data_IF_306955610537
#
_entry.id   IF_306955610537
#
_cell.length_a   1.000
_cell.length_b   1.000
_cell.length_c   1.000
_cell.angle_alpha   90.00
_cell.angle_beta   90.00
_cell.angle_gamma   90.00
#
_symmetry.space_group_name_H-M   'P 1'
#
loop_
_entity.id
_entity.type
_entity.pdbx_description
1 polymer ?
#
# COMPACT_ATOMS: atom_id res chain seq x y z
N UNK A 1 -22.45 -21.96 -0.59
CA UNK A 1 -22.63 -22.14 1.03
C UNK A 1 -24.25 -20.87 1.24
N UNK A 2 -25.03 -22.04 1.75
CA UNK A 2 -26.16 -21.49 2.42
C UNK A 2 -26.30 -19.90 3.50
N UNK A 3 -27.32 -19.54 3.42
CA UNK A 3 -27.84 -18.39 4.75
C UNK A 3 -27.36 -18.89 6.10
N UNK A 4 -28.32 -19.87 6.65
CA UNK A 4 -28.33 -20.58 7.59
C UNK A 4 -26.93 -21.35 7.71
N UNK A 5 -26.12 -22.22 6.90
CA UNK A 5 -24.94 -22.30 7.13
C UNK A 5 -23.71 -21.69 7.21
N UNK A 6 -24.19 -20.27 6.87
CA UNK A 6 -23.15 -19.04 6.70
C UNK A 6 -23.31 -18.43 8.31
N UNK A 7 -24.87 -18.59 9.54
CA UNK A 7 -24.34 -18.41 10.86
C UNK A 7 -23.86 -19.36 11.35
N UNK A 8 -24.02 -20.77 10.72
CA UNK A 8 -23.44 -21.64 11.27
C UNK A 8 -21.99 -21.74 11.22
N UNK A 9 -21.64 -21.31 10.39
CA UNK A 9 -20.19 -21.45 10.66
C UNK A 9 -19.69 -20.03 11.16
N UNK A 10 -20.08 -19.37 11.39
CA UNK A 10 -19.53 -18.07 12.40
C UNK A 10 -20.10 -18.31 13.66
N UNK A 11 -20.50 -19.31 14.30
CA UNK A 11 -21.43 -19.93 15.56
C UNK A 11 -22.03 -18.86 15.99
N UNK A 12 -23.09 -18.42 15.06
CA UNK A 12 -23.96 -18.01 15.75
C UNK A 12 -25.62 -17.87 15.18
N UNK A 13 -26.64 -17.95 15.71
CA UNK A 13 -28.28 -18.15 16.07
C UNK A 13 -28.40 -17.44 14.49
N UNK A 14 -29.52 -18.05 13.66
CA UNK A 14 -29.92 -17.78 12.69
C UNK A 14 -30.73 -15.97 12.68
N UNK A 15 -30.92 -15.59 14.20
CA UNK A 15 -31.42 -14.09 14.34
C UNK A 15 -30.63 -13.30 14.97
N UNK A 16 -29.28 -13.75 14.29
CA UNK A 16 -28.33 -12.62 15.47
C UNK A 16 -27.99 -11.53 14.61
N UNK A 17 -27.66 -10.07 15.05
CA UNK A 17 -27.59 -9.28 14.34
C UNK A 17 -26.21 -8.93 13.72
N UNK A 18 -26.53 -7.85 12.30
CA UNK A 18 -24.89 -7.59 11.68
C UNK A 18 -24.14 -7.52 12.20
N UNK A 19 -23.94 -6.31 13.57
CA UNK A 19 -23.08 -6.15 14.45
C UNK A 19 -22.55 -7.15 15.30
N UNK A 20 -23.29 -8.53 15.81
CA UNK A 20 -22.73 -9.74 16.23
C UNK A 20 -21.89 -10.56 14.93
N UNK A 21 -22.81 -10.85 13.87
CA UNK A 21 -21.87 -10.87 12.76
C UNK A 21 -20.60 -10.50 12.13
N UNK A 22 -20.71 -9.30 12.19
CA UNK A 22 -19.05 -8.90 11.98
C UNK A 22 -18.15 -8.84 13.58
N UNK A 23 -18.70 -8.87 14.70
CA UNK A 23 -18.04 -9.09 16.00
C UNK A 23 -17.35 -10.53 15.78
N UNK A 24 -18.40 -11.58 15.37
CA UNK A 24 -17.96 -13.03 15.25
C UNK A 24 -16.48 -13.24 14.09
N UNK A 25 -17.08 -12.63 12.74
CA UNK A 25 -15.90 -12.96 11.40
C UNK A 25 -14.36 -12.11 12.24
N UNK A 26 -14.13 -10.89 12.94
CA UNK A 26 -13.17 -10.49 13.24
C UNK A 26 -12.87 -11.41 14.30
N UNK A 27 -13.43 -11.87 15.47
CA UNK A 27 -12.50 -13.11 15.69
C UNK A 27 -12.23 -14.23 15.54
N UNK A 28 -12.85 -15.60 14.54
CA UNK A 28 -12.45 -16.21 14.04
C UNK A 28 -11.35 -15.95 12.83
N UNK A 29 -11.48 -14.76 12.13
CA UNK A 29 -10.08 -14.23 11.38
C UNK A 29 -8.97 -14.67 11.71
N UNK A 30 -8.79 -13.83 13.34
CA UNK A 30 -7.63 -14.08 14.20
C UNK A 30 -6.90 -15.38 14.15
N UNK A 31 -8.38 -15.94 14.56
CA UNK A 31 -8.00 -17.63 15.24
C UNK A 31 -7.66 -18.42 14.07
N UNK A 32 -8.11 -18.37 12.44
CA UNK A 32 -7.90 -18.75 11.35
C UNK A 32 -6.99 -18.49 10.64
N UNK A 33 -5.85 -17.34 11.03
CA UNK A 33 -4.80 -17.01 10.31
C UNK A 33 -4.01 -18.20 10.09
N UNK A 34 -3.57 -17.99 8.47
CA UNK A 34 -3.00 -19.24 8.39
C UNK A 34 -1.20 -18.79 8.57
N UNK A 35 -1.28 -17.66 8.96
CA UNK A 35 0.25 -17.28 10.08
C UNK A 35 0.43 -17.97 11.42
N UNK A 36 -1.00 -17.88 12.13
CA UNK A 36 -0.90 -18.32 13.13
C UNK A 36 -0.97 -19.54 13.35
N UNK A 37 -2.27 -20.52 12.31
CA UNK A 37 -2.40 -21.67 12.83
C UNK A 37 -1.49 -22.56 11.57
N UNK A 38 0.06 -22.86 12.13
CA UNK A 38 0.92 -23.98 11.24
C UNK A 38 -0.14 -25.07 10.92
N UNK A 39 -0.55 -25.92 11.54
CA UNK A 39 -1.57 -26.96 11.48
C UNK A 39 -2.21 -27.00 10.05
N UNK A 40 -2.81 -25.90 9.80
CA UNK A 40 -4.10 -26.02 8.81
C UNK A 40 -3.58 -25.05 7.81
N UNK A 41 -2.41 -24.90 7.23
CA UNK A 41 -1.40 -24.42 6.49
C UNK A 41 -2.29 -23.98 5.07
N UNK A 42 -3.52 -24.65 4.98
CA UNK A 42 -4.14 -24.85 3.40
C UNK A 42 -5.10 -23.40 3.60
N UNK A 43 -5.24 -23.64 4.78
CA UNK A 43 -6.21 -21.77 5.36
C UNK A 43 -7.72 -22.19 4.44
N UNK A 44 -8.34 -23.57 4.17
CA UNK A 44 -9.57 -23.92 4.14
C UNK A 44 -10.60 -23.04 5.63
N UNK A 45 -10.27 -23.25 6.09
CA UNK A 45 -11.37 -22.47 7.78
C UNK A 45 -11.11 -20.76 7.19
N UNK A 46 -10.13 -20.18 7.12
CA UNK A 46 -10.35 -18.76 6.68
C UNK A 46 -11.13 -18.56 5.42
N UNK A 47 -10.69 -19.16 4.54
CA UNK A 47 -11.80 -19.23 3.32
C UNK A 47 -13.20 -19.26 3.10
N UNK A 48 -13.92 -20.23 4.25
CA UNK A 48 -14.82 -20.57 4.79
C UNK A 48 -15.69 -19.58 5.39
N UNK A 49 -15.23 -19.04 6.79
CA UNK A 49 -15.18 -17.76 7.55
C UNK A 49 -15.28 -16.59 6.34
N UNK A 50 -14.64 -16.80 5.65
CA UNK A 50 -14.44 -15.24 5.06
C UNK A 50 -16.13 -15.32 3.78
N UNK A 51 -16.19 -16.43 2.82
CA UNK A 51 -17.14 -16.89 2.25
C UNK A 51 -18.63 -16.53 3.14
N UNK A 52 -18.89 -17.17 4.29
CA UNK A 52 -19.63 -16.98 5.30
C UNK A 52 -20.11 -15.37 5.58
N UNK A 53 -19.02 -14.81 5.94
CA UNK A 53 -19.63 -13.30 6.24
C UNK A 53 -19.91 -12.48 4.58
N UNK A 54 -19.05 -12.63 3.63
CA UNK A 54 -19.30 -12.59 2.72
C UNK A 54 -20.69 -12.27 2.24
N UNK A 55 -21.20 -13.70 2.59
CA UNK A 55 -23.08 -13.67 2.06
C UNK A 55 -23.92 -13.26 3.17
N UNK A 56 -23.02 -13.31 4.29
CA UNK A 56 -23.95 -12.68 5.54
C UNK A 56 -24.11 -11.03 5.01
N UNK A 57 -23.25 -10.06 4.65
CA UNK A 57 -22.67 -8.86 4.42
C UNK A 57 -23.97 -8.82 2.91
N UNK A 58 -23.91 -9.52 1.92
CA UNK A 58 -24.91 -9.19 1.08
C UNK A 58 -26.06 -9.37 1.18
N UNK A 59 -26.74 -10.08 1.86
CA UNK A 59 -27.82 -10.08 2.35
C UNK A 59 -28.60 -9.12 3.04
N UNK A 60 -27.70 -8.32 4.09
CA UNK A 60 -27.86 -7.23 4.66
C UNK A 60 -27.81 -6.14 3.70
N UNK A 61 -27.32 -6.11 3.07
CA UNK A 61 -27.21 -4.83 1.86
C UNK A 61 -28.91 -4.98 1.27
N UNK A 62 -28.98 -6.24 1.45
CA UNK A 62 -30.73 -6.43 -0.01
C UNK A 62 -31.47 -5.84 0.90
N UNK A 63 -31.17 -6.41 2.09
CA UNK A 63 -32.60 -6.21 3.13
C UNK A 63 -32.68 -4.49 3.84
N UNK A 64 -31.51 -3.81 3.65
CA UNK A 64 -31.30 -2.50 4.03
C UNK A 64 -31.75 -1.54 2.87
N UNK A 65 -31.64 -1.91 1.11
CA UNK A 65 -31.75 -1.33 0.27
C UNK A 65 -32.87 -1.15 -0.31
N UNK A 66 -34.27 -2.90 0.45
CA UNK A 66 -35.37 -2.84 0.38
C UNK A 66 -36.34 -2.08 1.42
N UNK A 67 -35.67 -1.50 2.15
CA UNK A 67 -36.49 -0.97 3.20
C UNK A 67 -36.30 0.57 2.45
N UNK A 68 -35.64 0.57 1.78
CA UNK A 68 -35.34 2.39 1.23
C UNK A 68 -36.33 2.38 0.09
N UNK A 69 -36.88 1.99 -0.24
CA UNK A 69 -37.49 1.94 -1.47
C UNK A 69 -39.03 1.77 -0.96
N UNK A 70 -39.78 1.87 0.40
CA UNK A 70 -40.63 2.64 1.17
C UNK A 70 -41.09 3.41 1.65
N UNK A 71 -40.34 4.40 1.39
CA UNK A 71 -40.14 5.68 1.48
C UNK A 71 -41.05 6.78 0.65
N UNK A 72 -42.35 7.15 0.28
CA UNK A 72 -42.70 7.99 -0.39
C UNK A 72 -42.52 9.53 -0.14
N UNK A 73 -41.21 10.22 -1.30
CA UNK A 73 -41.35 11.22 -1.24
C UNK A 73 -41.17 12.60 -0.50
N UNK A 74 -39.71 12.61 0.35
CA UNK A 74 -39.39 13.68 0.78
C UNK A 74 -38.14 14.14 0.59
N UNK A 75 -37.81 15.25 -0.22
CA UNK A 75 -36.77 16.24 -0.27
C UNK A 75 -35.65 15.59 -0.94
N UNK A 76 -34.58 16.31 -1.81
CA UNK A 76 -33.61 16.12 -2.04
C UNK A 76 -32.49 16.37 -1.41
N UNK A 77 -31.51 15.19 -1.19
CA UNK A 77 -30.42 15.13 0.40
C UNK A 77 -29.63 16.22 -0.11
N UNK A 78 -28.91 16.71 0.98
CA UNK A 78 -27.94 18.15 0.86
C UNK A 78 -26.93 17.62 0.24
N UNK A 79 -26.33 18.38 -0.98
CA UNK A 79 -24.96 18.29 -1.75
C UNK A 79 -23.79 16.94 -0.58
N UNK A 80 -23.84 16.04 -1.82
CA UNK A 80 -23.08 15.19 -0.69
C UNK A 80 -21.31 15.87 -1.07
N UNK A 81 -21.08 16.36 0.50
CA UNK A 81 -19.79 16.65 0.72
C UNK A 81 -18.58 16.32 0.07
N UNK A 82 -17.78 16.63 -0.73
CA UNK A 82 -16.85 16.20 -1.36
C UNK A 82 -16.01 15.18 0.15
N UNK A 83 -15.27 14.16 -0.37
CA UNK A 83 -14.16 13.61 0.45
C UNK A 83 -13.09 14.70 0.54
N UNK A 84 -12.68 15.28 1.04
CA UNK A 84 -11.70 16.85 1.03
C UNK A 84 -11.74 18.01 1.71
N UNK A 85 -10.77 18.22 2.68
CA UNK A 85 -10.42 19.36 3.61
C UNK A 85 -11.54 20.54 2.94
N UNK A 86 -12.00 20.57 3.67
CA UNK A 86 -12.71 22.22 4.32
C UNK A 86 -12.21 22.99 4.00
N UNK A 87 -13.05 24.15 3.70
CA UNK A 87 -12.35 25.64 3.33
C UNK A 87 -11.52 26.40 4.04
N UNK A 88 -10.93 25.59 5.27
CA UNK A 88 -10.08 26.41 6.45
C UNK A 88 -8.91 25.59 6.02
N UNK A 89 -8.39 24.31 5.24
CA UNK A 89 -7.34 23.48 5.28
C UNK A 89 -6.87 22.62 6.09
N UNK A 90 -8.05 22.49 6.89
CA UNK A 90 -7.60 21.30 8.32
C UNK A 90 -8.78 20.07 7.78
N UNK A 91 -8.16 18.74 7.78
CA UNK A 91 -8.98 17.85 7.75
C UNK A 91 -9.88 17.86 9.03
N UNK A 92 -11.33 17.28 8.70
CA UNK A 92 -12.15 17.02 9.89
C UNK A 92 -11.59 16.37 10.87
N UNK A 93 -11.30 16.80 12.26
CA UNK A 93 -10.88 16.24 13.70
C UNK A 93 -12.00 15.46 13.51
N UNK A 94 -11.69 13.97 13.12
CA UNK A 94 -12.72 12.81 13.33
C UNK A 94 -12.46 12.58 14.70
N UNK A 95 -13.50 12.86 15.68
CA UNK A 95 -14.21 12.17 17.01
C UNK A 95 -14.23 10.91 16.98
N UNK A 96 -12.68 9.70 16.55
CA UNK A 96 -13.36 8.44 16.68
C UNK A 96 -13.72 7.88 18.03
N UNK A 97 -13.30 8.63 19.67
CA UNK A 97 -14.14 8.20 20.54
C UNK A 97 -15.27 8.34 20.74
N UNK A 98 -15.98 8.85 19.38
CA UNK A 98 -17.64 7.62 19.24
C UNK A 98 -18.26 6.86 19.37
N UNK A 99 -16.80 5.83 17.91
CA UNK A 99 -16.65 4.55 18.05
C UNK A 99 -16.39 3.42 18.82
N UNK A 100 -15.53 4.10 19.76
CA UNK A 100 -14.55 3.39 20.93
C UNK A 100 -15.58 3.51 21.93
N UNK A 101 -16.40 4.61 22.45
CA UNK A 101 -17.29 4.47 23.72
C UNK A 101 -17.70 3.74 24.34
N UNK A 102 -18.37 2.59 23.72
CA UNK A 102 -19.33 1.36 24.28
C UNK A 102 -18.52 0.42 24.49
N UNK A 103 -17.50 0.30 24.04
CA UNK A 103 -15.93 -0.66 24.21
C UNK A 103 -14.87 0.11 25.49
N UNK A 104 -14.70 0.96 25.80
CA UNK A 104 -14.14 1.93 26.81
C UNK A 104 -14.57 1.73 27.61
N UNK A 105 -15.79 1.91 28.05
CA UNK A 105 -17.13 1.60 29.43
C UNK A 105 -16.61 0.58 29.99
N UNK A 106 -16.37 -0.01 29.34
CA UNK A 106 -16.44 -1.93 29.93
C UNK A 106 -14.91 -2.15 30.50
N UNK A 107 -13.73 -1.59 30.48
CA UNK A 107 -12.34 -2.04 30.70
C UNK A 107 -11.53 -0.79 29.82
N UNK A 108 -11.46 0.61 30.28
CA UNK A 108 -10.14 1.33 30.72
C UNK A 108 -8.88 0.99 29.71
N UNK A 109 -8.24 -0.03 30.70
CA UNK A 109 -7.09 -0.36 30.49
C UNK A 109 -7.04 -1.50 29.47
N UNK A 110 -8.20 -2.20 29.03
CA UNK A 110 -7.80 -2.84 27.60
C UNK A 110 -7.19 -2.74 26.25
N UNK A 111 -7.26 -1.59 26.37
CA UNK A 111 -6.61 -0.89 24.64
C UNK A 111 -5.15 -0.73 24.70
N UNK A 112 -5.10 -0.42 26.12
CA UNK A 112 -3.55 0.33 26.52
C UNK A 112 -2.48 -1.21 26.70
N UNK A 113 -3.19 -2.30 27.39
CA UNK A 113 -2.38 -3.46 26.97
C UNK A 113 -2.54 -4.27 26.31
N UNK A 114 -3.75 -3.92 25.52
CA UNK A 114 -3.47 -4.86 23.54
C UNK A 114 -2.53 -4.10 23.23
N UNK A 115 -2.63 -3.26 22.81
CA UNK A 115 -1.33 -2.23 22.03
C UNK A 115 0.00 -2.61 22.83
N UNK A 116 0.33 -2.24 23.90
CA UNK A 116 1.83 -2.55 24.51
C UNK A 116 2.13 -4.27 24.34
N UNK A 117 1.34 -5.54 24.36
CA UNK A 117 1.39 -6.65 24.23
C UNK A 117 1.53 -6.55 22.52
N UNK A 118 0.87 -6.24 21.57
CA UNK A 118 0.96 -6.33 20.05
C UNK A 118 2.57 -5.70 19.67
N UNK A 119 2.83 -4.33 20.33
CA UNK A 119 4.68 -3.73 19.73
C UNK A 119 4.98 -4.48 20.53
N UNK A 120 5.01 -5.21 21.52
CA UNK A 120 6.02 -6.57 22.24
C UNK A 120 6.28 -7.81 20.60
N UNK A 121 5.18 -7.91 20.92
CA UNK A 121 5.55 -9.15 20.25
C UNK A 121 5.69 -9.01 18.48
N UNK A 122 5.15 -7.87 18.25
CA UNK A 122 5.95 -7.27 16.77
C UNK A 122 7.28 -6.87 16.94
N UNK A 123 7.79 -6.50 17.84
CA UNK A 123 9.40 -6.25 18.24
C UNK A 123 10.04 -7.13 18.08
N UNK A 124 9.42 -8.39 19.00
CA UNK A 124 10.07 -9.78 18.87
C UNK A 124 9.93 -11.16 17.96
N UNK A 125 9.41 -10.59 16.85
CA UNK A 125 8.98 -11.12 15.97
C UNK A 125 10.20 -10.65 15.19
N UNK A 126 10.82 -9.24 15.19
CA UNK A 126 11.19 -8.32 14.28
C UNK A 126 12.65 -9.12 14.48
N UNK A 127 12.84 -8.85 15.52
CA UNK A 127 14.63 -9.67 15.93
C UNK A 127 15.19 -10.96 15.43
N UNK A 128 14.23 -11.82 15.40
CA UNK A 128 14.20 -13.37 15.03
C UNK A 128 14.28 -13.63 13.55
N UNK A 129 13.86 -12.62 12.54
CA UNK A 129 13.90 -12.03 11.32
C UNK A 129 15.34 -11.24 10.73
N UNK A 130 16.29 -11.48 11.78
CA UNK A 130 17.49 -11.01 11.35
C UNK A 130 18.31 -11.43 10.91
N UNK A 131 18.26 -12.85 10.08
CA UNK A 131 18.88 -12.87 8.76
C UNK A 131 17.70 -12.96 7.36
N UNK A 132 17.20 -11.95 7.31
CA UNK A 132 16.20 -11.35 5.83
C UNK A 132 17.76 -11.66 4.69
N UNK A 133 17.52 -11.95 3.31
CA UNK A 133 18.94 -12.40 3.01
C UNK A 133 18.73 -10.81 1.61
N UNK A 134 17.53 -9.58 1.82
CA UNK A 134 17.72 -8.60 1.72
C UNK A 134 18.10 -7.28 2.86
N UNK A 135 18.81 -7.52 3.74
CA UNK A 135 19.65 -6.42 4.77
C UNK A 135 20.61 -5.93 3.29
N UNK A 136 20.47 -4.99 2.67
CA UNK A 136 21.19 -4.41 1.96
C UNK A 136 22.19 -3.53 3.09
N UNK A 137 23.71 -4.34 3.06
CA UNK A 137 24.45 -4.16 3.34
C UNK A 137 24.97 -2.73 2.61
N UNK A 138 25.29 -1.81 3.37
CA UNK A 138 25.82 -0.14 2.51
C UNK A 138 27.08 -0.35 2.29
N UNK A 139 26.98 -1.26 0.60
CA UNK A 139 27.71 -1.40 -0.01
C UNK A 139 28.80 -0.42 -0.13
N UNK A 140 29.59 0.13 0.19
CA UNK A 140 30.69 1.01 -0.31
C UNK A 140 31.29 1.36 -1.97
N UNK A 141 30.14 2.20 -2.48
CA UNK A 141 29.89 1.99 -3.77
C UNK A 141 31.03 2.47 -4.54
N UNK A 142 31.75 1.53 -5.04
CA UNK A 142 32.70 1.40 -5.86
C UNK A 142 32.84 2.84 -6.53
N UNK A 143 33.67 3.62 -7.01
CA UNK A 143 33.86 4.36 -7.82
C UNK A 143 33.68 3.85 -9.33
N UNK A 144 32.27 5.02 -9.97
CA UNK A 144 31.94 5.11 -11.24
C UNK A 144 33.11 5.07 -12.41
N UNK A 145 33.25 4.26 -13.01
CA UNK A 145 34.28 3.82 -14.05
C UNK A 145 33.49 4.72 -14.84
N UNK A 146 32.01 5.59 -15.01
CA UNK A 146 31.52 5.68 -16.50
C UNK A 146 31.10 7.33 -16.32
N UNK A 147 31.06 7.94 -17.24
CA UNK A 147 30.42 9.21 -17.17
C UNK A 147 29.43 9.47 -18.27
N UNK A 148 28.36 9.73 -17.69
CA UNK A 148 26.85 9.79 -18.45
C UNK A 148 27.05 11.05 -19.40
N UNK A 149 26.17 11.20 -19.92
CA UNK A 149 26.13 12.75 -20.83
C UNK A 149 24.42 12.74 -21.25
N UNK A 150 23.98 13.82 -21.17
CA UNK A 150 22.80 14.07 -22.19
C UNK A 150 22.29 15.13 -23.03
N UNK A 151 22.57 14.61 -24.41
CA UNK A 151 22.30 15.41 -25.42
C UNK A 151 20.67 15.95 -25.50
N UNK A 152 20.74 17.61 -25.10
CA UNK A 152 19.41 18.28 -25.08
C UNK A 152 18.46 17.58 -26.37
N UNK A 153 19.61 18.28 -27.28
CA UNK A 153 18.80 18.12 -28.52
C UNK A 153 18.12 17.26 -29.02
N UNK A 154 18.30 15.57 -28.69
CA UNK A 154 17.51 14.33 -28.84
C UNK A 154 16.77 14.26 -27.43
N UNK A 155 17.10 14.83 -26.10
CA UNK A 155 16.10 14.16 -25.37
C UNK A 155 14.95 14.70 -25.20
N UNK A 156 13.91 13.95 -25.61
CA UNK A 156 12.52 14.14 -25.29
C UNK A 156 11.44 14.53 -24.21
N UNK A 157 12.15 14.14 -22.83
CA UNK A 157 11.93 14.08 -21.46
C UNK A 157 10.87 13.21 -21.40
N UNK A 158 11.47 12.23 -21.41
CA UNK A 158 10.46 10.85 -21.49
C UNK A 158 10.01 10.30 -19.79
N UNK A 159 11.58 11.03 -19.22
CA UNK A 159 11.71 10.40 -17.92
C UNK A 159 12.25 9.01 -17.19
N UNK A 160 12.22 8.00 -18.34
CA UNK A 160 12.97 6.85 -17.66
C UNK A 160 14.20 6.63 -16.75
N UNK A 161 15.24 8.04 -17.25
CA UNK A 161 16.61 7.52 -16.72
C UNK A 161 16.16 8.35 -15.08
N UNK A 162 15.64 9.16 -14.64
CA UNK A 162 15.16 9.61 -13.32
C UNK A 162 14.55 8.53 -12.66
N UNK A 163 13.95 7.93 -13.41
CA UNK A 163 12.82 6.29 -12.65
C UNK A 163 13.76 5.32 -12.23
N UNK A 164 15.00 5.53 -13.28
CA UNK A 164 15.95 3.88 -12.73
C UNK A 164 17.57 4.55 -12.07
N UNK A 165 17.72 5.68 -12.11
CA UNK A 165 18.89 6.38 -11.41
C UNK A 165 18.70 7.77 -11.17
N UNK A 166 17.72 7.49 -10.28
CA UNK A 166 17.44 9.45 -9.42
C UNK A 166 18.74 9.86 -9.27
N UNK A 167 19.86 9.08 -8.36
CA UNK A 167 21.13 9.95 -7.99
C UNK A 167 21.75 10.60 -9.40
N UNK A 168 21.66 10.11 -10.29
CA UNK A 168 22.47 10.19 -11.26
C UNK A 168 21.94 11.18 -12.12
N UNK A 169 20.07 11.21 -12.65
CA UNK A 169 19.61 11.64 -13.44
C UNK A 169 18.53 12.48 -12.93
N UNK A 170 18.21 14.15 -12.82
CA UNK A 170 17.55 14.25 -12.56
C UNK A 170 16.51 15.64 -13.94
N UNK A 171 15.55 15.59 -13.90
CA UNK A 171 15.00 16.56 -14.74
C UNK A 171 14.18 17.44 -14.63
N UNK A 172 14.50 18.62 -14.85
CA UNK A 172 14.09 19.99 -15.03
C UNK A 172 12.49 20.21 -15.12
N UNK A 173 11.95 20.07 -13.78
CA UNK A 173 10.58 20.41 -13.47
C UNK A 173 10.23 21.61 -13.63
N UNK A 174 10.79 22.37 -13.78
CA UNK A 174 10.77 24.33 -13.85
C UNK A 174 10.08 24.52 -15.39
N UNK A 175 10.34 23.42 -16.58
CA UNK A 175 10.12 23.74 -17.44
C UNK A 175 8.68 23.15 -17.95
N UNK A 176 7.50 23.70 -18.05
CA UNK A 176 5.96 23.40 -18.46
C UNK A 176 6.30 22.93 -19.78
N UNK A 177 7.16 22.61 -20.69
CA UNK A 177 7.21 22.20 -21.97
C UNK A 177 8.48 21.75 -22.26
N UNK A 178 8.57 20.27 -22.49
CA UNK A 178 9.12 19.40 -22.69
C UNK A 178 10.61 19.25 -21.54
N UNK A 179 10.79 19.04 -20.73
CA UNK A 179 11.68 19.20 -19.41
C UNK A 179 12.35 17.96 -19.65
N UNK A 180 14.01 18.73 -19.57
CA UNK A 180 14.69 17.91 -20.23
C UNK A 180 15.49 16.85 -19.24
N UNK A 181 16.68 15.94 -18.96
CA UNK A 181 16.71 15.14 -18.16
C UNK A 181 18.79 16.11 -18.07
N UNK A 182 18.96 16.14 -16.92
CA UNK A 182 20.18 16.65 -16.50
C UNK A 182 21.25 15.16 -15.65
N UNK A 183 22.85 15.36 -15.65
CA UNK A 183 23.21 14.92 -14.80
C UNK A 183 23.73 15.35 -13.80
N UNK A 184 23.16 14.91 -12.48
CA UNK A 184 23.54 15.79 -11.32
C UNK A 184 24.68 14.99 -10.83
N UNK A 185 24.83 13.85 -10.92
CA UNK A 185 26.55 13.06 -10.00
C UNK A 185 26.19 11.85 -11.03
N UNK A 186 27.83 11.84 -11.61
CA UNK A 186 28.06 10.81 -12.07
C UNK A 186 28.55 9.81 -10.98
N UNK A 187 28.54 9.52 -9.98
CA UNK A 187 28.60 8.65 -8.70
C UNK A 187 27.59 8.10 -8.19
N UNK A 188 25.95 8.53 -8.43
CA UNK A 188 24.92 8.06 -7.92
C UNK A 188 24.11 6.89 -8.20
N UNK A 189 25.14 5.99 -9.00
CA UNK A 189 24.54 4.82 -9.10
C UNK A 189 25.70 3.93 -9.70
N UNK A 190 25.51 2.38 -9.39
CA UNK A 190 26.47 1.46 -10.59
C UNK A 190 26.52 1.85 -11.85
N UNK A 191 27.71 1.90 -12.64
CA UNK A 191 27.92 1.08 -13.75
C UNK A 191 26.78 0.68 -14.93
N UNK A 192 26.16 -0.19 -14.04
CA UNK A 192 25.26 -1.23 -14.70
C UNK A 192 23.65 -0.53 -14.55
N UNK A 193 23.55 0.35 -13.88
CA UNK A 193 22.06 1.33 -13.67
C UNK A 193 22.20 2.10 -14.27
N UNK A 194 23.57 3.03 -14.70
CA UNK A 194 23.79 3.94 -16.03
C UNK A 194 23.16 3.74 -17.34
N UNK A 195 23.73 2.18 -17.67
CA UNK A 195 23.58 1.71 -18.68
C UNK A 195 22.35 1.19 -19.20
N UNK A 196 21.32 0.84 -18.14
CA UNK A 196 20.39 0.63 -18.31
C UNK A 196 19.41 1.46 -18.36
N UNK A 197 20.00 2.59 -18.06
CA UNK A 197 18.81 4.27 -17.85
C UNK A 197 19.12 4.50 -19.54
N UNK A 198 20.80 4.41 -20.03
CA UNK A 198 20.81 4.99 -21.75
C UNK A 198 19.79 4.16 -22.48
N UNK A 199 19.94 2.83 -22.03
CA UNK A 199 19.41 1.70 -23.09
C UNK A 199 17.69 2.15 -23.51
N UNK A 200 17.14 2.91 -22.23
CA UNK A 200 15.81 3.02 -22.07
C UNK A 200 15.31 3.83 -22.36
N UNK A 201 16.11 4.45 -23.27
CA UNK A 201 16.51 5.88 -23.85
C UNK A 201 15.80 5.58 -25.02
N UNK A 202 14.27 6.32 -25.32
CA UNK A 202 14.11 6.24 -26.33
C UNK A 202 14.98 6.50 -28.05
N UNK A 203 14.98 7.88 -27.81
CA UNK A 203 15.45 8.38 -28.88
C UNK A 203 17.25 8.21 -28.48
N UNK A 204 18.16 7.33 -27.52
CA UNK A 204 19.40 7.22 -27.34
C UNK A 204 19.76 8.75 -27.36
N UNK A 205 19.43 9.69 -26.38
CA UNK A 205 19.47 11.02 -26.04
C UNK A 205 21.12 10.83 -24.95
N UNK A 206 21.10 9.75 -24.06
CA UNK A 206 22.22 9.45 -23.22
C UNK A 206 23.40 8.93 -23.69
N UNK A 207 24.56 9.40 -23.63
CA UNK A 207 25.73 9.18 -23.82
C UNK A 207 26.45 8.68 -22.59
N UNK A 208 26.97 7.38 -22.94
CA UNK A 208 28.21 6.75 -22.02
C UNK A 208 29.18 6.61 -22.17
N UNK A 209 30.43 7.16 -21.73
CA UNK A 209 31.40 7.07 -21.69
C UNK A 209 32.38 6.29 -20.76
N UNK A 210 33.36 5.75 -20.96
CA UNK A 210 34.51 4.78 -20.11
C UNK A 210 35.38 5.92 -19.83
N UNK A 211 35.72 5.90 -18.09
CA UNK A 211 36.30 7.51 -17.80
C UNK A 211 37.55 7.61 -18.40
N UNK A 212 37.97 6.62 -17.99
CA UNK A 212 39.76 6.28 -18.86
C UNK A 212 40.64 6.52 -19.94
N UNK A 213 39.63 5.40 -20.70
CA UNK A 213 39.95 5.32 -22.05
C UNK A 213 39.34 6.46 -23.29
N UNK A 214 38.04 6.54 -22.42
CA UNK A 214 37.38 8.14 -22.87
C UNK A 214 36.14 7.11 -24.21
N UNK A 215 36.57 5.59 -24.02
CA UNK A 215 35.81 5.09 -24.92
C UNK A 215 34.38 5.10 -24.70
N UNK A 216 33.38 5.37 -25.89
CA UNK A 216 31.81 5.00 -26.16
C UNK A 216 31.44 3.82 -25.68
N UNK A 217 30.64 3.70 -24.16
CA UNK A 217 30.36 2.30 -24.24
C UNK A 217 28.62 2.78 -24.80
N UNK A 218 27.99 3.18 -24.73
CA UNK A 218 26.72 3.86 -25.90
C UNK A 218 26.28 5.00 -25.90
N UNK A 219 25.56 5.17 -27.10
CA UNK A 219 25.03 4.23 -27.64
C UNK A 219 26.36 3.10 -28.59
N UNK A 220 26.36 2.45 -29.32
CA UNK A 220 27.08 1.26 -29.56
C UNK A 220 26.92 1.81 -31.06
#
# INVERSE_FOLDING_TARGET
MNSNQAYLVLNLSQNASYAEVKQAYRKLVLESHPDRNRSEQDGRKFRIVTEAYHLLKKNNRIQNSAQKNAKPNQESPPTRQSWGVNQRGTPPEEDWSKYTKQTEQSDPRFWQEYVAEFWKNYDSQKTEQRKNPYDFEIIQEKPTLVRPSVDHSLCIGCCSCETIAPGVFHIDKKSKMNPKSNVVNQNGASMEKIIDAAQTCPTKAIKVEERESGRRLFPY
#
